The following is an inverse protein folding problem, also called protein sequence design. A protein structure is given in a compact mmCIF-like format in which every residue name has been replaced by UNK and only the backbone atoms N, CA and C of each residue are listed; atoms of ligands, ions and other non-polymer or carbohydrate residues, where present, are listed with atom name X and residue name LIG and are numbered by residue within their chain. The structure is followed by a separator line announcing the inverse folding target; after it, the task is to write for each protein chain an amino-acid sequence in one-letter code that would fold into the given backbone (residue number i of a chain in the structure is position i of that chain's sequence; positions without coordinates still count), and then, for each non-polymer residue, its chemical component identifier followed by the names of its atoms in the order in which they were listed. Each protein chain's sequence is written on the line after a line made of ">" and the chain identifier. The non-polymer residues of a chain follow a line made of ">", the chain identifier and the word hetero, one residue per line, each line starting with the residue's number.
data_IF_802459628345
#
_entry.id   IF_802459628345
#
_cell.length_a   1.000
_cell.length_b   1.000
_cell.length_c   1.000
_cell.angle_alpha   90.00
_cell.angle_beta   90.00
_cell.angle_gamma   90.00
#
_symmetry.space_group_name_H-M   'P 1'
#
loop_
_entity.id
_entity.type
_entity.pdbx_description
1 polymer ?
#
# COMPACT_ATOMS: atom_id res chain seq x y z
N UNK A 1 -53.96 46.96 18.17
CA UNK A 1 -54.42 46.09 19.04
C UNK A 1 -53.16 44.91 18.99
N UNK A 2 -52.26 44.97 19.69
CA UNK A 2 -52.60 44.02 20.94
C UNK A 2 -53.26 42.28 20.79
N UNK A 3 -52.34 41.48 21.32
CA UNK A 3 -52.07 39.83 21.67
C UNK A 3 -51.11 39.33 20.95
N UNK A 4 -50.00 39.38 21.74
CA UNK A 4 -49.53 38.41 23.53
C UNK A 4 -50.12 37.13 22.95
N UNK A 5 -48.87 35.95 23.63
CA UNK A 5 -48.79 34.82 24.57
C UNK A 5 -48.40 33.85 23.44
N UNK A 6 -47.78 32.73 23.84
CA UNK A 6 -47.08 32.53 25.36
C UNK A 6 -46.02 31.04 24.64
N UNK A 7 -45.00 31.80 25.76
CA UNK A 7 -43.68 30.94 26.27
C UNK A 7 -44.11 29.29 27.13
N UNK A 8 -43.50 28.62 26.09
CA UNK A 8 -43.90 27.27 27.31
C UNK A 8 -42.22 26.54 26.85
N UNK A 9 -41.59 26.57 28.04
CA UNK A 9 -40.39 26.39 28.31
C UNK A 9 -40.49 24.50 29.10
N UNK A 10 -40.34 23.63 28.29
CA UNK A 10 -40.10 22.31 28.44
C UNK A 10 -38.67 22.02 29.25
N UNK A 11 -38.52 21.94 30.62
CA UNK A 11 -37.57 21.43 31.37
C UNK A 11 -37.70 19.95 31.53
N UNK A 12 -36.61 19.21 31.13
CA UNK A 12 -36.71 17.94 31.61
C UNK A 12 -35.54 17.41 32.93
N UNK A 13 -35.38 17.19 33.66
CA UNK A 13 -34.95 16.76 34.26
C UNK A 13 -34.46 15.20 34.27
N UNK A 14 -33.50 15.08 34.17
CA UNK A 14 -33.49 12.88 34.09
C UNK A 14 -32.37 13.01 34.95
N UNK A 15 -32.51 12.28 36.22
CA UNK A 15 -31.76 12.47 37.70
C UNK A 15 -30.45 11.49 36.96
N UNK A 16 -29.37 11.73 37.81
CA UNK A 16 -28.24 10.68 37.72
C UNK A 16 -28.52 9.83 38.41
N UNK A 17 -27.82 8.45 37.78
CA UNK A 17 -27.89 7.08 38.30
C UNK A 17 -26.00 6.88 38.27
N UNK A 18 -25.54 7.06 39.84
CA UNK A 18 -23.93 6.65 40.17
C UNK A 18 -24.52 5.56 40.97
N UNK A 19 -24.57 4.60 40.37
CA UNK A 19 -24.51 2.75 41.04
C UNK A 19 -23.62 2.33 41.50
N UNK A 20 -22.46 2.35 42.35
CA UNK A 20 -21.63 1.62 43.42
C UNK A 20 -21.56 -0.07 42.47
N UNK A 21 -20.13 -0.49 42.12
CA UNK A 21 -19.73 -1.68 41.62
C UNK A 21 -18.21 -1.17 42.06
N UNK A 22 -17.98 -1.30 43.50
CA UNK A 22 -17.01 -1.33 44.11
C UNK A 22 -16.98 -1.93 45.52
N UNK A 23 -15.79 -3.56 45.44
CA UNK A 23 -15.80 -4.44 46.17
C UNK A 23 -16.24 -5.79 45.99
N UNK A 24 -16.01 -6.44 45.80
CA UNK A 24 -15.84 -7.86 45.73
C UNK A 24 -14.37 -8.16 44.83
N UNK A 25 -13.09 -7.66 45.80
CA UNK A 25 -12.05 -8.87 45.39
C UNK A 25 -10.69 -8.82 46.44
N UNK A 26 -11.30 -9.20 47.70
CA UNK A 26 -9.92 -9.94 48.34
C UNK A 26 -11.07 -11.04 49.25
N UNK A 27 -11.04 -11.95 49.09
CA UNK A 27 -10.95 -13.43 49.78
C UNK A 27 -10.88 -14.66 48.75
N UNK A 28 -9.62 -15.17 48.38
CA UNK A 28 -9.97 -16.30 48.16
C UNK A 28 -8.39 -16.71 47.74
N UNK A 29 -7.56 -16.55 48.60
CA UNK A 29 -5.76 -16.71 48.46
C UNK A 29 -5.58 -17.83 49.52
N UNK A 30 -6.15 -18.78 50.01
CA UNK A 30 -5.62 -19.96 50.80
C UNK A 30 -6.03 -20.88 50.92
N UNK A 31 -5.21 -21.74 50.70
CA UNK A 31 -5.75 -23.48 50.56
C UNK A 31 -5.52 -24.06 49.67
N UNK A 32 -4.65 -24.14 48.97
CA UNK A 32 -3.82 -26.07 49.09
C UNK A 32 -2.39 -25.89 48.21
N UNK A 33 -1.60 -26.45 49.21
CA UNK A 33 -0.27 -26.78 48.61
C UNK A 33 -0.35 -27.82 49.39
N UNK A 34 -0.55 -29.37 48.61
CA UNK A 34 -0.24 -30.45 48.91
C UNK A 34 -0.02 -31.24 47.56
N UNK A 35 0.60 -31.39 46.44
CA UNK A 35 0.44 -31.86 45.30
C UNK A 35 2.23 -32.64 45.37
N UNK A 36 2.20 -34.02 44.87
CA UNK A 36 3.68 -34.35 45.14
C UNK A 36 4.59 -33.21 43.51
N UNK A 37 5.87 -33.46 43.61
CA UNK A 37 6.55 -32.72 42.91
C UNK A 37 6.90 -33.38 41.35
N UNK A 38 6.42 -32.64 39.84
CA UNK A 38 6.42 -33.06 39.00
C UNK A 38 7.24 -34.33 38.53
N UNK A 39 6.93 -35.06 37.84
CA UNK A 39 8.24 -36.31 37.60
C UNK A 39 8.26 -35.40 36.31
N UNK A 40 9.88 -35.34 36.08
CA UNK A 40 10.87 -35.33 35.20
C UNK A 40 10.36 -36.01 33.81
N UNK A 41 9.16 -35.39 33.01
CA UNK A 41 9.45 -35.88 31.30
C UNK A 41 10.24 -35.77 30.49
N UNK A 42 10.73 -37.27 30.25
CA UNK A 42 12.36 -37.00 29.45
C UNK A 42 11.41 -36.36 27.91
N UNK A 43 12.32 -35.56 27.49
CA UNK A 43 12.11 -34.19 26.31
C UNK A 43 12.77 -34.97 25.82
N UNK A 44 12.64 -35.30 24.44
CA UNK A 44 13.49 -36.42 23.06
C UNK A 44 14.68 -35.48 23.06
N UNK A 45 15.85 -35.45 22.79
CA UNK A 45 17.32 -34.85 22.71
C UNK A 45 16.66 -34.90 20.98
N UNK A 46 16.04 -33.01 20.44
CA UNK A 46 16.40 -33.23 18.86
C UNK A 46 17.47 -33.18 18.73
N UNK A 47 18.61 -34.41 17.53
CA UNK A 47 19.53 -34.49 17.00
C UNK A 47 19.95 -32.89 16.18
N UNK A 48 20.90 -32.44 16.62
CA UNK A 48 20.99 -31.32 15.73
C UNK A 48 21.51 -31.76 14.25
N UNK A 49 20.71 -31.49 13.61
CA UNK A 49 20.82 -31.23 12.11
C UNK A 49 22.23 -30.86 11.93
N UNK A 50 23.09 -31.84 11.17
CA UNK A 50 24.67 -31.02 10.40
C UNK A 50 24.00 -29.98 9.46
N UNK A 51 25.00 -28.84 10.01
CA UNK A 51 24.45 -27.94 8.66
C UNK A 51 25.05 -27.97 7.15
N UNK A 52 25.19 -28.88 6.90
CA UNK A 52 25.16 -29.69 5.68
C UNK A 52 23.53 -29.96 4.73
N UNK A 53 22.63 -30.03 6.10
CA UNK A 53 21.41 -30.63 5.07
C UNK A 53 20.67 -29.15 5.48
N UNK A 54 20.73 -28.01 6.24
CA UNK A 54 19.99 -26.87 6.00
C UNK A 54 20.49 -26.01 4.74
N UNK A 55 21.76 -26.45 4.57
CA UNK A 55 22.08 -25.79 3.12
C UNK A 55 21.46 -26.38 1.94
N UNK A 56 21.30 -27.56 1.83
CA UNK A 56 20.90 -28.24 0.46
C UNK A 56 19.43 -27.88 0.78
N UNK A 57 18.51 -27.97 1.77
CA UNK A 57 17.36 -27.88 1.68
C UNK A 57 17.04 -25.90 0.90
N UNK A 58 18.11 -24.84 1.29
CA UNK A 58 17.95 -23.75 0.55
C UNK A 58 18.25 -23.60 -0.98
N UNK A 59 18.82 -24.86 -1.18
CA UNK A 59 18.95 -24.84 -2.83
C UNK A 59 17.68 -25.20 -3.67
N UNK A 60 16.86 -26.25 -2.94
CA UNK A 60 15.43 -26.56 -3.64
C UNK A 60 14.62 -25.56 -3.44
N UNK A 61 14.50 -24.21 -3.56
CA UNK A 61 13.38 -23.23 -4.05
C UNK A 61 13.62 -22.94 -5.62
N UNK A 62 13.52 -24.31 -5.86
CA UNK A 62 13.23 -24.17 -7.69
C UNK A 62 13.16 -22.73 -8.23
N UNK A 63 13.96 -21.93 -8.75
CA UNK A 63 13.92 -21.19 -9.64
C UNK A 63 13.26 -21.27 -10.72
N UNK A 64 11.65 -20.68 -10.09
CA UNK A 64 11.00 -20.55 -12.30
C UNK A 64 11.97 -20.25 -13.14
N UNK A 65 12.01 -21.62 -14.15
CA UNK A 65 12.80 -21.41 -15.15
C UNK A 65 12.31 -20.26 -16.08
N UNK A 66 13.29 -19.11 -16.26
CA UNK A 66 12.73 -18.15 -16.83
C UNK A 66 12.00 -18.39 -18.36
N UNK A 67 10.94 -17.54 -18.63
CA UNK A 67 10.55 -17.61 -19.46
C UNK A 67 11.47 -17.50 -20.89
N UNK A 68 11.55 -18.13 -21.89
CA UNK A 68 11.93 -18.40 -23.36
C UNK A 68 13.33 -17.48 -23.75
N UNK A 69 13.98 -18.23 -22.60
CA UNK A 69 15.40 -17.85 -22.36
C UNK A 69 16.02 -16.84 -21.98
N UNK A 70 15.32 -15.70 -21.25
CA UNK A 70 15.50 -14.27 -19.99
C UNK A 70 16.37 -14.58 -19.22
N UNK A 71 17.62 -14.56 -19.13
CA UNK A 71 18.66 -14.76 -18.19
C UNK A 71 18.84 -13.45 -17.43
N UNK A 72 19.26 -13.40 -16.39
CA UNK A 72 19.31 -12.41 -15.03
C UNK A 72 20.62 -11.73 -15.63
N UNK A 73 21.20 -11.59 -16.49
CA UNK A 73 22.51 -10.75 -16.90
C UNK A 73 21.93 -9.94 -18.26
N UNK A 74 20.49 -9.89 -18.54
CA UNK A 74 19.87 -9.05 -19.47
C UNK A 74 19.17 -8.39 -18.97
N UNK A 75 19.17 -8.37 -17.45
CA UNK A 75 18.34 -7.32 -17.08
C UNK A 75 19.30 -6.42 -15.88
N UNK A 76 19.22 -5.66 -16.18
CA UNK A 76 19.64 -4.18 -15.28
C UNK A 76 18.93 -3.70 -14.05
N UNK A 77 18.27 -4.69 -13.00
CA UNK A 77 17.46 -4.24 -12.05
C UNK A 77 18.26 -4.85 -11.15
N UNK A 78 17.78 -4.24 -9.61
CA UNK A 78 17.86 -4.77 -8.26
C UNK A 78 17.22 -5.81 -7.77
N UNK A 79 15.77 -6.10 -8.23
CA UNK A 79 15.05 -7.18 -7.80
C UNK A 79 13.71 -6.95 -8.94
N UNK A 80 13.27 -8.15 -9.71
CA UNK A 80 12.08 -7.99 -10.48
C UNK A 80 11.09 -9.20 -10.59
N UNK A 81 9.97 -9.22 -10.17
CA UNK A 81 9.28 -10.44 -10.88
C UNK A 81 8.02 -10.52 -11.84
N UNK A 82 7.48 -11.38 -12.58
CA UNK A 82 6.25 -11.33 -13.03
C UNK A 82 5.39 -12.79 -12.53
N UNK A 83 4.03 -11.98 -12.95
CA UNK A 83 2.76 -13.15 -12.09
C UNK A 83 1.91 -13.41 -13.11
N UNK A 84 0.89 -14.16 -13.27
CA UNK A 84 -0.51 -14.15 -13.43
C UNK A 84 -1.12 -13.10 -12.94
N UNK A 85 -1.92 -12.49 -12.86
CA UNK A 85 -3.07 -11.58 -11.68
C UNK A 85 -2.98 -12.11 -10.57
N UNK A 86 -4.08 -12.90 -10.83
CA UNK A 86 -4.13 -14.20 -9.63
C UNK A 86 -3.28 -15.38 -8.85
N UNK A 87 -2.03 -15.44 -9.34
CA UNK A 87 -1.44 -16.18 -9.29
C UNK A 87 -0.37 -16.06 -8.03
N UNK A 88 0.48 -16.70 -7.07
CA UNK A 88 1.91 -16.48 -6.57
C UNK A 88 2.50 -17.53 -6.83
N UNK A 89 2.54 -17.86 -7.84
CA UNK A 89 3.46 -18.61 -8.48
C UNK A 89 4.38 -18.00 -9.72
N UNK A 90 5.55 -17.07 -9.76
CA UNK A 90 6.16 -16.40 -10.64
C UNK A 90 5.98 -17.27 -12.03
N UNK A 91 6.20 -16.17 -12.88
CA UNK A 91 6.42 -16.63 -14.62
C UNK A 91 7.60 -16.26 -14.78
N UNK A 92 8.41 -15.52 -14.20
CA UNK A 92 9.40 -14.91 -13.81
C UNK A 92 10.08 -14.36 -12.50
N UNK A 93 11.33 -15.22 -11.78
CA UNK A 93 11.55 -13.82 -10.59
C UNK A 93 13.21 -13.77 -10.82
N UNK A 94 13.77 -12.82 -10.23
CA UNK A 94 14.93 -12.55 -10.09
C UNK A 94 15.03 -11.54 -8.39
N UNK A 95 14.99 -12.39 -7.24
CA UNK A 95 15.59 -11.75 -6.14
C UNK A 95 14.59 -11.57 -5.79
N UNK A 96 13.00 -11.88 -5.76
CA UNK A 96 11.66 -12.23 -5.52
C UNK A 96 12.01 -11.59 -3.75
N UNK A 97 12.43 -12.18 -3.15
CA UNK A 97 12.57 -11.50 -1.60
C UNK A 97 13.48 -10.32 -1.23
N UNK A 98 13.73 -9.63 -2.30
CA UNK A 98 14.99 -8.53 -1.66
C UNK A 98 14.24 -7.34 -1.32
N UNK A 99 14.43 -7.38 -0.54
CA UNK A 99 13.90 -5.83 -0.06
C UNK A 99 14.41 -4.59 -0.78
N UNK A 100 13.83 -3.77 -1.23
CA UNK A 100 14.20 -2.40 -1.86
C UNK A 100 13.53 -1.12 -1.86
N UNK A 101 13.95 0.12 -1.48
CA UNK A 101 12.88 1.25 -1.16
C UNK A 101 12.09 1.48 -2.47
N UNK A 102 10.66 1.22 -2.38
CA UNK A 102 9.75 1.24 -3.42
C UNK A 102 9.44 2.65 -3.61
N UNK A 103 10.03 3.43 -3.25
CA UNK A 103 9.74 5.42 -3.51
C UNK A 103 8.12 5.36 -3.88
N UNK A 104 7.32 6.11 -4.67
CA UNK A 104 6.64 6.01 -5.06
C UNK A 104 5.52 5.16 -5.94
N UNK A 105 6.15 4.16 -5.35
CA UNK A 105 4.91 2.68 -5.41
C UNK A 105 4.44 2.86 -4.26
N UNK A 106 4.54 3.37 -3.25
CA UNK A 106 4.24 3.07 -1.57
C UNK A 106 2.88 3.60 -2.25
N UNK A 107 2.40 4.57 -3.05
CA UNK A 107 1.31 5.20 -3.28
C UNK A 107 0.03 4.24 -3.90
N UNK A 108 0.15 3.31 -4.08
CA UNK A 108 -0.93 2.11 -4.37
C UNK A 108 -1.15 1.93 -2.70
N UNK A 109 -0.36 0.98 -2.03
CA UNK A 109 -1.44 1.57 -0.18
C UNK A 109 -1.89 2.39 -0.13
N UNK A 110 -1.18 3.78 -0.40
CA UNK A 110 -1.82 5.40 0.47
C UNK A 110 -3.04 5.59 -0.38
N UNK A 111 -3.12 5.17 -1.74
CA UNK A 111 -4.61 5.17 -2.30
C UNK A 111 -5.52 4.29 -2.07
N UNK A 112 -5.43 2.48 -1.83
CA UNK A 112 -6.04 2.22 -1.01
C UNK A 112 -6.67 2.66 0.48
N UNK A 113 -5.60 2.82 0.85
CA UNK A 113 -5.87 3.15 2.20
C UNK A 113 -7.19 4.61 2.67
N UNK A 114 -6.51 5.37 1.56
CA UNK A 114 -7.01 6.49 1.30
C UNK A 114 -9.22 6.46 1.14
N UNK A 115 -9.13 5.39 0.27
CA UNK A 115 -10.56 5.07 -0.31
C UNK A 115 -11.41 4.16 0.32
N UNK A 116 -10.69 3.76 1.48
CA UNK A 116 -10.93 2.26 2.82
C UNK A 116 -11.63 3.51 3.79
N UNK A 117 -10.84 4.21 3.92
CA UNK A 117 -11.00 5.71 5.11
C UNK A 117 -12.11 6.33 4.99
N UNK A 118 -11.50 7.36 3.69
CA UNK A 118 -12.29 8.76 3.28
C UNK A 118 -13.46 8.62 2.66
N UNK A 119 -14.66 8.85 2.34
CA UNK A 119 -16.26 9.04 1.45
C UNK A 119 -14.72 9.34 0.06
N UNK A 120 -15.37 8.83 -0.84
CA UNK A 120 -14.58 9.60 -2.15
C UNK A 120 -15.15 11.35 -2.27
N UNK A 121 -15.91 11.75 -1.55
CA UNK A 121 -16.68 13.11 -2.04
C UNK A 121 -16.27 14.10 -0.35
N UNK A 122 -15.19 13.42 0.17
CA UNK A 122 -14.98 13.80 1.38
C UNK A 122 -14.36 15.34 1.00
N UNK A 123 -14.26 16.05 1.54
CA UNK A 123 -13.33 17.53 1.41
C UNK A 123 -12.17 17.23 2.09
N UNK A 124 -10.96 17.68 1.81
CA UNK A 124 -9.51 17.38 2.13
C UNK A 124 -9.37 19.04 1.99
N UNK A 125 -8.46 19.50 2.55
CA UNK A 125 -7.82 20.92 2.42
C UNK A 125 -6.49 20.22 2.67
N UNK A 126 -5.78 21.16 1.40
CA UNK A 126 -4.35 20.95 1.29
C UNK A 126 -3.67 22.43 2.27
N UNK A 127 -2.82 21.45 3.05
CA UNK A 127 -2.08 22.54 4.50
C UNK A 127 -0.82 22.62 3.93
N UNK A 128 -0.27 23.33 4.82
CA UNK A 128 1.09 23.77 4.39
C UNK A 128 2.21 22.81 4.78
N UNK A 129 2.09 21.63 5.41
CA UNK A 129 2.68 20.80 5.36
C UNK A 129 2.93 19.66 3.75
N UNK A 130 1.45 19.56 3.67
CA UNK A 130 1.35 18.95 2.04
C UNK A 130 2.21 19.51 1.06
N UNK A 131 1.93 21.01 0.91
CA UNK A 131 2.83 21.51 -0.25
C UNK A 131 4.60 21.92 0.32
N UNK A 132 4.72 21.74 1.67
CA UNK A 132 6.32 21.39 2.11
C UNK A 132 7.09 20.11 1.61
N UNK A 133 5.93 19.54 1.06
CA UNK A 133 6.53 17.93 0.56
C UNK A 133 7.41 18.19 -0.36
N UNK A 134 8.81 17.48 -0.53
CA UNK A 134 9.34 17.75 -1.81
C UNK A 134 8.75 17.35 -3.08
N UNK A 135 8.68 17.96 -4.05
CA UNK A 135 8.29 17.80 -5.71
C UNK A 135 6.93 18.28 -5.89
N UNK A 136 7.00 19.67 -6.60
CA UNK A 136 5.96 19.94 -7.14
C UNK A 136 4.92 19.49 -8.42
N UNK A 137 4.56 17.97 -7.73
CA UNK A 137 3.76 17.57 -9.05
C UNK A 137 2.22 18.12 -8.54
N UNK A 138 1.35 18.84 -9.71
CA UNK A 138 0.58 18.90 -9.42
C UNK A 138 -0.45 20.03 -9.26
N UNK A 139 0.71 21.06 -8.89
CA UNK A 139 0.88 22.80 -9.01
C UNK A 139 -0.21 22.73 -7.36
N UNK A 140 -0.69 22.45 -6.72
CA UNK A 140 -0.99 22.39 -5.55
C UNK A 140 -0.72 23.56 -4.23
N UNK A 141 -1.83 24.58 -3.92
CA UNK A 141 -1.35 25.68 -2.80
C UNK A 141 -1.86 25.21 -2.01
N UNK A 142 -1.28 25.76 -0.66
CA UNK A 142 -1.89 26.30 0.84
C UNK A 142 -3.52 27.03 0.76
N UNK A 143 -4.11 25.78 1.41
CA UNK A 143 -5.57 26.01 1.65
C UNK A 143 -6.51 25.99 0.47
N UNK A 144 -6.22 25.54 -1.14
CA UNK A 144 -7.14 24.86 -1.58
C UNK A 144 -7.41 23.39 -1.22
N UNK A 145 -8.70 23.22 -1.86
CA UNK A 145 -9.58 21.92 -0.94
C UNK A 145 -10.17 21.30 -2.49
N UNK A 146 -10.08 20.30 -2.52
CA UNK A 146 -10.31 18.85 -3.42
C UNK A 146 -11.00 17.69 -2.98
N UNK A 147 -11.70 17.22 -3.46
CA UNK A 147 -12.55 15.88 -2.69
C UNK A 147 -11.06 14.53 -2.85
N UNK A 148 -11.73 13.96 -1.92
CA UNK A 148 -10.47 13.14 -1.80
C UNK A 148 -10.11 11.88 -2.48
N UNK A 149 -11.33 11.34 -3.48
CA UNK A 149 -10.90 11.32 -4.96
C UNK A 149 -10.17 11.60 -6.07
N UNK A 150 -10.12 13.08 -6.15
CA UNK A 150 -9.34 13.99 -6.81
C UNK A 150 -7.74 13.89 -6.26
N UNK A 151 -8.01 14.17 -5.03
CA UNK A 151 -6.25 13.91 -4.65
C UNK A 151 -5.83 12.49 -4.84
N UNK A 152 -6.74 11.99 -4.69
CA UNK A 152 -6.02 9.61 -5.29
C UNK A 152 -6.06 10.12 -6.31
N UNK A 153 -6.71 10.64 -7.04
CA UNK A 153 -6.23 10.90 -8.70
C UNK A 153 -5.12 11.75 -9.07
N UNK A 154 -4.80 13.02 -8.39
CA UNK A 154 -3.23 13.50 -8.58
C UNK A 154 -2.25 12.52 -8.07
N UNK A 155 -2.38 11.76 -6.51
CA UNK A 155 -1.32 10.68 -6.03
C UNK A 155 -0.73 10.08 -7.62
N UNK A 156 -1.53 9.26 -7.82
CA UNK A 156 -1.59 8.02 -8.90
C UNK A 156 -0.93 8.38 -10.32
N UNK A 157 -1.51 9.59 -10.49
CA UNK A 157 -1.60 9.71 -12.07
C UNK A 157 -0.33 10.57 -12.13
N UNK A 158 0.06 11.94 -11.37
CA UNK A 158 1.44 12.80 -11.55
C UNK A 158 2.04 12.38 -10.24
N UNK A 159 1.80 11.42 -9.59
CA UNK A 159 2.66 11.18 -7.95
C UNK A 159 2.70 11.85 -7.36
N UNK A 160 1.69 12.99 -7.03
CA UNK A 160 1.81 14.17 -6.21
C UNK A 160 2.06 13.61 -5.16
N UNK A 161 3.02 14.32 -4.35
CA UNK A 161 3.38 14.27 -3.10
C UNK A 161 2.20 14.78 -1.94
N UNK A 162 2.22 16.19 -2.64
CA UNK A 162 1.33 16.90 -1.81
C UNK A 162 -0.01 16.53 -1.67
N UNK A 163 -0.53 15.64 -2.44
CA UNK A 163 -1.72 14.76 -2.69
C UNK A 163 -1.92 13.60 -1.57
N UNK A 164 -0.65 13.02 -1.72
CA UNK A 164 -0.32 12.13 -0.51
C UNK A 164 -0.28 12.22 0.48
N UNK A 165 0.60 13.38 0.70
CA UNK A 165 0.43 14.10 2.43
C UNK A 165 -0.43 14.75 2.96
N UNK A 166 -1.27 15.62 2.13
CA UNK A 166 -3.18 15.98 2.67
C UNK A 166 -4.14 15.04 2.83
N UNK A 167 -4.14 13.97 1.93
CA UNK A 167 -4.66 12.62 2.36
C UNK A 167 -4.21 12.31 3.89
N UNK A 168 -2.93 12.26 4.14
CA UNK A 168 -2.47 11.56 5.06
C UNK A 168 -2.95 12.17 6.47
N UNK A 169 -2.29 13.67 6.08
CA UNK A 169 -2.64 14.98 7.20
C UNK A 169 -3.78 14.93 7.43
N UNK A 170 -5.27 14.75 6.35
CA UNK A 170 -6.38 14.95 7.12
C UNK A 170 -7.16 13.60 7.63
N UNK A 171 -6.61 12.69 7.63
CA UNK A 171 -6.66 11.77 8.33
C UNK A 171 -6.11 11.69 9.67
N UNK A 172 -5.30 12.21 9.61
CA UNK A 172 -3.84 12.05 10.94
C UNK A 172 -2.30 11.15 10.71
N UNK A 173 -1.64 11.18 10.45
CA UNK A 173 -0.92 11.13 9.82
C UNK A 173 -0.05 9.71 10.09
N UNK A 174 0.21 9.59 11.78
CA UNK A 174 0.54 8.49 12.32
C UNK A 174 -0.32 7.25 12.14
N UNK A 175 -1.84 7.83 12.31
CA UNK A 175 -2.74 6.51 11.89
C UNK A 175 -3.21 5.88 10.44
N UNK A 176 -2.83 7.10 9.73
CA UNK A 176 -2.99 6.71 8.28
C UNK A 176 -1.42 5.85 8.10
N UNK A 177 -0.77 5.87 8.46
CA UNK A 177 0.69 4.99 8.46
C UNK A 177 0.06 3.76 8.67
N UNK A 178 0.22 3.92 10.15
CA UNK A 178 -0.52 2.70 10.91
C UNK A 178 -1.28 1.59 10.13
N UNK A 179 -2.15 2.12 9.18
CA UNK A 179 -3.37 1.18 8.62
C UNK A 179 -2.82 0.52 7.41
N UNK A 180 -1.54 1.76 7.23
CA UNK A 180 -0.81 1.00 6.11
C UNK A 180 -0.38 -0.39 6.33
N UNK A 181 0.25 -0.20 7.55
CA UNK A 181 1.51 -1.37 8.10
C UNK A 181 0.30 -2.72 8.35
N UNK A 182 -0.92 -1.98 9.14
CA UNK A 182 -2.20 -3.11 9.25
C UNK A 182 -2.06 -4.05 8.21
N UNK A 183 -2.91 -3.17 7.20
CA UNK A 183 -3.05 -3.69 5.59
C UNK A 183 -1.81 -4.34 5.11
N UNK A 184 -0.98 -4.15 5.64
CA UNK A 184 0.13 -5.15 4.78
C UNK A 184 0.35 -5.89 5.47
N UNK A 185 0.48 -6.50 6.77
CA UNK A 185 0.27 -7.83 7.98
C UNK A 185 -0.75 -8.50 7.56
N UNK A 186 -2.14 -7.66 7.12
CA UNK A 186 -3.15 -8.67 6.61
C UNK A 186 -3.01 -9.00 5.09
N UNK A 187 -2.66 -8.77 4.55
CA UNK A 187 -2.62 -9.17 3.01
C UNK A 187 -0.88 -9.77 3.04
N UNK A 188 -0.46 -10.46 3.79
CA UNK A 188 0.71 -11.46 4.34
C UNK A 188 2.02 -10.55 3.37
N UNK A 189 2.43 -9.12 3.63
CA UNK A 189 3.25 -8.91 2.97
C UNK A 189 4.43 -8.71 4.01
N UNK A 190 4.79 -9.46 4.64
CA UNK A 190 5.69 -9.92 5.85
C UNK A 190 7.44 -9.00 5.86
N UNK A 191 7.61 -8.97 3.85
CA UNK A 191 9.15 -8.03 3.74
C UNK A 191 8.56 -7.37 4.00
N UNK A 192 7.73 -6.01 4.42
CA UNK A 192 7.06 -4.49 3.24
C UNK A 192 7.11 -3.92 4.90
N UNK A 193 7.21 -2.67 4.63
CA UNK A 193 7.65 -1.57 6.02
C UNK A 193 6.92 -0.19 5.20
N UNK A 194 5.82 0.17 5.97
CA UNK A 194 5.92 2.06 5.25
C UNK A 194 5.80 2.76 6.85
N UNK A 195 6.94 3.69 6.47
CA UNK A 195 7.02 5.43 7.21
C UNK A 195 6.46 6.31 6.69
N UNK A 196 6.16 6.60 5.83
CA UNK A 196 5.26 7.39 4.76
C UNK A 196 3.98 7.05 4.11
N UNK A 197 3.54 8.55 3.82
CA UNK A 197 2.37 7.78 2.50
C UNK A 197 2.96 8.40 0.94
N UNK A 198 3.85 8.77 0.88
CA UNK A 198 4.29 9.46 -0.23
C UNK A 198 5.32 8.74 -0.66
N UNK A 199 5.76 8.07 -0.09
CA UNK A 199 7.35 7.26 -0.86
C UNK A 199 8.70 7.45 -0.76
N UNK A 200 8.68 9.13 -0.18
CA UNK A 200 9.80 9.99 0.13
C UNK A 200 10.97 9.22 0.72
N UNK A 201 10.54 8.48 1.75
CA UNK A 201 11.86 7.82 2.71
C UNK A 201 12.18 6.83 1.84
N UNK A 202 13.72 6.59 1.88
CA UNK A 202 14.07 5.27 1.71
C UNK A 202 13.88 4.28 2.51
N UNK A 203 13.30 4.47 3.64
CA UNK A 203 12.73 3.43 4.74
C UNK A 203 10.87 3.14 3.83
N UNK A 204 10.26 3.51 3.36
CA UNK A 204 9.33 2.25 2.57
C UNK A 204 9.77 1.41 1.32
N UNK A 205 10.11 0.12 2.29
CA UNK A 205 10.90 -0.93 1.99
C UNK A 205 9.73 -2.09 1.52
N UNK A 206 9.96 -2.59 0.34
CA UNK A 206 9.08 -4.17 -0.09
C UNK A 206 9.78 -4.69 -0.72
N UNK A 207 9.39 -6.01 -1.11
CA UNK A 207 10.00 -7.08 -2.17
C UNK A 207 9.05 -7.18 -3.37
N UNK A 208 9.34 -7.51 -4.63
CA UNK A 208 8.56 -8.06 -5.43
C UNK A 208 7.36 -9.03 -5.51
N UNK A 209 7.51 -10.07 -3.94
CA UNK A 209 6.82 -10.87 -4.22
C UNK A 209 5.82 -9.96 -3.22
N UNK A 210 6.23 -9.13 -2.17
CA UNK A 210 4.88 -8.42 -1.42
C UNK A 210 3.90 -7.63 -2.50
N UNK A 211 4.81 -6.91 -3.28
CA UNK A 211 4.41 -5.78 -3.92
C UNK A 211 3.21 -6.82 -5.19
N UNK A 212 3.57 -8.18 -5.17
CA UNK A 212 2.51 -8.88 -6.11
C UNK A 212 1.13 -9.32 -5.19
N UNK A 213 1.40 -9.58 -3.75
CA UNK A 213 0.26 -9.52 -2.90
C UNK A 213 -0.27 -8.24 -2.68
N UNK A 214 0.07 -7.21 -3.04
CA UNK A 214 -0.61 -5.49 -2.85
C UNK A 214 -1.45 -5.50 -4.02
N UNK A 215 -0.79 -5.87 -5.47
CA UNK A 215 -1.64 -5.67 -6.05
C UNK A 215 -2.97 -6.60 -6.63
N UNK A 216 -2.31 -7.98 -6.38
CA UNK A 216 -3.41 -9.06 -6.40
C UNK A 216 -5.04 -8.59 -5.12
N UNK A 217 -4.20 -7.88 -4.40
CA UNK A 217 -5.56 -7.50 -3.73
C UNK A 217 -6.44 -6.11 -4.34
N UNK A 218 -5.61 -5.18 -4.58
CA UNK A 218 -6.24 -3.85 -5.44
C UNK A 218 -6.83 -4.67 -6.52
N UNK A 219 -6.44 -5.77 -7.13
CA UNK A 219 -7.81 -5.77 -8.15
C UNK A 219 -8.64 -6.45 -8.09
N UNK A 220 -8.87 -7.55 -6.79
CA UNK A 220 -9.76 -7.51 -6.10
C UNK A 220 -10.58 -6.99 -5.76
N UNK A 221 -10.33 -6.09 -4.89
CA UNK A 221 -11.01 -5.10 -3.71
C UNK A 221 -10.89 -4.06 -4.39
N UNK A 222 -10.62 -3.37 -5.04
CA UNK A 222 -10.72 -2.15 -5.36
C UNK A 222 -10.02 -1.74 -6.75
N UNK A 223 -10.27 -2.44 -7.98
CA UNK A 223 -9.54 -2.26 -9.47
C UNK A 223 -9.54 -0.68 -10.11
N UNK A 224 -10.53 -0.06 -9.41
CA UNK A 224 -10.27 1.49 -9.90
C UNK A 224 -9.07 2.31 -9.59
N UNK A 225 -7.99 1.65 -8.69
CA UNK A 225 -6.65 2.32 -8.58
C UNK A 225 -6.18 1.93 -9.91
N UNK A 226 -6.14 1.15 -10.28
CA UNK A 226 -5.67 0.49 -12.16
C UNK A 226 -6.46 1.47 -12.71
N UNK A 227 -7.79 1.11 -13.07
CA UNK A 227 -8.28 1.89 -14.17
C UNK A 227 -8.29 3.77 -13.96
N UNK A 228 -7.72 4.60 -13.10
CA UNK A 228 -7.07 5.54 -12.71
C UNK A 228 -5.96 5.55 -13.11
N UNK A 229 -4.77 4.74 -12.72
CA UNK A 229 -3.51 4.52 -13.27
C UNK A 229 -3.18 4.27 -14.96
N UNK A 230 -4.48 3.63 -15.30
CA UNK A 230 -3.94 3.50 -17.03
C UNK A 230 -4.31 4.12 -17.78
N UNK A 231 -5.30 5.61 -17.07
CA UNK A 231 -5.73 6.97 -17.77
C UNK A 231 -4.43 7.85 -17.98
N UNK A 232 -4.40 7.98 -19.43
CA UNK A 232 -3.42 9.26 -19.94
C UNK A 232 -3.79 10.51 -19.08
N UNK A 233 -4.49 10.92 -19.08
CA UNK A 233 -4.98 12.28 -17.99
C UNK A 233 -6.04 11.83 -16.74
N UNK A 234 -6.20 12.86 -16.17
CA UNK A 234 -7.41 13.01 -15.24
C UNK A 234 -7.55 14.34 -14.97
N UNK A 235 -8.99 15.29 -14.34
CA UNK A 235 -9.16 16.19 -13.88
C UNK A 235 -9.51 16.18 -13.08
N UNK A 236 -8.85 16.75 -12.12
CA UNK A 236 -9.52 17.50 -10.39
C UNK A 236 -10.04 18.77 -10.55
N UNK A 237 -10.83 18.84 -9.90
CA UNK A 237 -11.66 20.35 -9.57
C UNK A 237 -11.29 20.75 -7.98
N UNK A 238 -10.88 22.12 -7.93
CA UNK A 238 -11.34 22.94 -6.93
C UNK A 238 -12.33 23.26 -6.73
N UNK A 239 -12.68 23.03 -5.13
CA UNK A 239 -14.09 23.35 -4.77
C UNK A 239 -14.29 24.85 -4.50
N UNK A 240 -13.31 25.22 -4.34
CA UNK A 240 -13.64 26.87 -3.92
C UNK A 240 -13.85 27.55 -5.21
N UNK A 241 -13.33 27.27 -5.92
CA UNK A 241 -13.21 28.36 -7.37
C UNK A 241 -14.05 27.51 -8.56
N UNK A 242 -14.08 26.00 -8.31
CA UNK A 242 -14.59 25.21 -9.46
C UNK A 242 -13.50 25.14 -10.79
N UNK A 243 -12.24 25.51 -10.59
CA UNK A 243 -11.26 25.77 -11.61
C UNK A 243 -10.97 24.38 -12.12
N UNK A 244 -11.27 23.46 -13.23
CA UNK A 244 -10.46 22.14 -13.55
C UNK A 244 -8.82 22.29 -14.10
N UNK A 245 -8.24 21.37 -13.30
CA UNK A 245 -6.82 21.16 -13.29
C UNK A 245 -6.33 20.07 -13.83
N UNK A 246 -6.44 19.94 -15.27
CA UNK A 246 -5.38 18.66 -16.18
C UNK A 246 -4.42 18.15 -15.93
N UNK A 247 -4.19 17.02 -15.20
CA UNK A 247 -2.88 16.33 -15.10
C UNK A 247 -2.86 15.40 -16.11
N UNK A 248 -1.84 15.40 -16.57
CA UNK A 248 -1.07 13.99 -17.58
C UNK A 248 -0.20 13.16 -16.65
N UNK A 249 -0.83 11.59 -17.29
CA UNK A 249 0.16 10.67 -16.47
C UNK A 249 1.30 10.64 -17.14
N UNK A 250 2.03 10.25 -15.89
CA UNK A 250 3.66 10.88 -15.83
C UNK A 250 4.16 8.89 -16.07
N UNK A 251 2.92 7.58 -16.51
CA UNK A 251 3.62 6.83 -16.53
C UNK A 251 3.92 6.16 -18.40
N UNK A 252 5.15 6.18 -18.93
CA UNK A 252 4.65 6.20 -20.05
C UNK A 252 4.07 5.09 -21.01
N UNK A 253 3.82 4.03 -19.75
CA UNK A 253 2.75 2.80 -20.46
C UNK A 253 0.93 3.15 -20.39
N UNK A 254 0.61 4.57 -19.94
CA UNK A 254 -0.65 4.55 -19.84
C UNK A 254 -1.50 5.55 -20.99
N UNK A 255 -2.34 4.98 -21.21
CA UNK A 255 -3.27 5.12 -22.68
C UNK A 255 -2.81 3.60 -23.88
N UNK A 256 -1.88 3.18 -23.54
CA UNK A 256 -1.70 1.68 -24.47
C UNK A 256 -2.99 0.75 -24.24
N UNK A 257 -3.19 0.44 -25.48
CA UNK A 257 -4.14 -0.74 -25.30
C UNK A 257 -4.15 -1.74 -24.48
N UNK A 258 -2.81 -2.19 -24.35
CA UNK A 258 -2.85 -3.14 -23.45
C UNK A 258 -2.30 -3.14 -21.97
N UNK A 259 -2.07 -2.13 -21.67
CA UNK A 259 -1.51 -1.42 -20.09
C UNK A 259 -3.02 -1.67 -19.60
N UNK A 260 -3.02 -1.96 -18.86
CA UNK A 260 -3.68 -2.10 -17.32
C UNK A 260 -3.91 -1.31 -15.69
N UNK A 261 -2.99 -0.96 -15.88
CA UNK A 261 -2.30 0.05 -14.94
C UNK A 261 -1.12 -0.30 -14.49
N UNK A 262 -0.74 0.52 -13.41
CA UNK A 262 0.32 0.27 -12.75
C UNK A 262 0.70 1.68 -12.04
N UNK A 263 2.25 1.88 -11.44
CA UNK A 263 2.66 3.21 -10.53
C UNK A 263 3.78 3.24 -10.93
N UNK A 264 4.62 4.21 -10.74
CA UNK A 264 6.12 4.56 -11.17
C UNK A 264 6.56 5.21 -9.53
N UNK A 265 8.40 4.77 -9.67
CA UNK A 265 8.48 5.72 -8.71
C UNK A 265 9.62 5.41 -8.45
N UNK A 266 11.02 6.69 -7.82
CA UNK A 266 12.24 6.94 -8.06
C UNK A 266 12.32 7.76 -7.05
N UNK A 267 13.52 7.61 -6.30
CA UNK A 267 14.66 8.81 -5.34
C UNK A 267 15.88 7.97 -5.30
N UNK A 268 17.34 9.47 -4.77
CA UNK A 268 18.37 8.83 -5.09
C UNK A 268 18.25 7.50 -5.12
N UNK A 269 18.02 6.58 -3.41
CA UNK A 269 18.27 5.61 -3.23
C UNK A 269 17.54 4.51 -3.61
N UNK A 270 16.57 4.40 -4.57
CA UNK A 270 15.87 3.27 -5.22
C UNK A 270 16.39 3.27 -6.26
N UNK A 271 16.73 4.44 -7.33
CA UNK A 271 16.78 4.24 -8.64
C UNK A 271 14.89 4.04 -9.22
N UNK A 272 15.17 3.43 -11.18
CA UNK A 272 13.51 3.60 -11.06
C UNK A 272 13.13 2.12 -10.39
N UNK A 273 11.82 2.10 -9.93
CA UNK A 273 10.86 1.38 -9.40
C UNK A 273 9.32 1.33 -10.86
N UNK A 274 8.91 0.25 -11.16
CA UNK A 274 7.81 0.08 -11.75
C UNK A 274 6.76 -1.13 -11.55
N UNK A 275 6.03 -0.98 -11.33
CA UNK A 275 4.64 -2.17 -11.11
C UNK A 275 3.83 -1.64 -12.11
N UNK A 276 3.89 -2.73 -12.53
CA UNK A 276 2.83 -2.54 -14.14
C UNK A 276 1.49 -3.72 -15.02
N UNK A 277 0.70 -3.82 -14.84
CA UNK A 277 -0.18 -5.07 -15.59
C UNK A 277 -0.38 -4.65 -16.79
N UNK A 278 -0.47 -5.78 -17.73
CA UNK A 278 -0.40 -5.86 -19.25
C UNK A 278 -1.70 -7.22 -19.72
N UNK A 279 -2.43 -6.95 -20.50
CA UNK A 279 -2.85 -8.13 -21.17
C UNK A 279 -2.06 -8.37 -22.22
N UNK A 280 -1.82 -9.91 -22.18
CA UNK A 280 -0.82 -10.12 -22.97
C UNK A 280 -1.09 -11.24 -23.94
N UNK A 281 -0.78 -11.42 -25.24
CA UNK A 281 -1.77 -12.36 -26.07
C UNK A 281 -1.66 -13.59 -25.96
N UNK A 282 -2.59 -14.33 -25.99
CA UNK A 282 -2.17 -15.74 -25.80
C UNK A 282 -2.48 -16.46 -24.00
N UNK A 283 -2.46 -15.52 -23.81
CA UNK A 283 -2.84 -15.59 -21.91
C UNK A 283 -4.62 -15.05 -21.85
N UNK A 284 -5.27 -16.07 -20.80
CA UNK A 284 -6.49 -15.99 -20.15
C UNK A 284 -6.69 -15.08 -19.15
N UNK A 285 -5.49 -14.39 -18.26
CA UNK A 285 -5.49 -13.63 -17.31
C UNK A 285 -4.12 -12.50 -17.42
N UNK A 286 -4.65 -10.79 -17.07
CA UNK A 286 -3.42 -10.33 -16.92
C UNK A 286 -1.86 -10.84 -16.40
N UNK A 287 -1.20 -9.75 -16.37
CA UNK A 287 0.50 -9.94 -16.18
C UNK A 287 0.67 -9.16 -15.17
N UNK A 288 1.15 -9.22 -14.29
CA UNK A 288 1.92 -8.30 -13.61
C UNK A 288 3.41 -8.41 -13.16
N UNK A 289 4.13 -7.04 -13.91
CA UNK A 289 5.62 -7.34 -13.95
C UNK A 289 6.04 -6.32 -12.85
N UNK A 290 6.93 -6.48 -12.17
CA UNK A 290 7.37 -5.28 -10.75
C UNK A 290 9.09 -5.72 -11.52
N UNK A 291 9.60 -4.37 -11.43
CA UNK A 291 10.70 -4.42 -11.60
C UNK A 291 11.00 -2.89 -10.23
N UNK A 292 12.26 -3.74 -9.72
CA UNK A 292 13.27 -2.43 -8.73
C UNK A 292 14.55 -2.26 -9.07
N UNK A 293 14.65 -1.06 -8.85
CA UNK A 293 15.81 -0.44 -9.01
C UNK A 293 16.58 -0.63 -10.20
N UNK A 294 15.81 0.02 -11.18
CA UNK A 294 16.56 -0.12 -12.48
C UNK A 294 17.05 1.26 -13.24
N UNK A 295 17.96 1.45 -14.00
CA UNK A 295 18.26 2.83 -14.49
C UNK A 295 17.27 3.31 -15.46
N UNK A 296 16.64 1.97 -16.69
CA UNK A 296 15.38 2.77 -17.16
C UNK A 296 14.11 1.97 -16.35
N UNK A 297 13.46 2.02 -16.01
CA UNK A 297 12.00 0.90 -15.47
C UNK A 297 11.65 0.98 -16.30
N UNK A 298 11.50 1.30 -17.72
CA UNK A 298 10.19 0.87 -18.37
C UNK A 298 10.75 0.16 -19.70
N UNK A 299 12.22 0.00 -19.97
CA UNK A 299 13.06 -0.31 -20.92
C UNK A 299 12.88 -2.21 -19.99
N UNK A 300 13.54 -2.36 -18.95
CA UNK A 300 13.51 -3.72 -18.35
C UNK A 300 12.07 -3.88 -18.25
N UNK A 301 11.08 -3.21 -17.97
CA UNK A 301 9.71 -3.72 -17.85
C UNK A 301 9.28 -4.40 -19.61
N UNK A 302 9.88 -3.77 -20.55
CA UNK A 302 9.37 -4.23 -21.87
C UNK A 302 10.30 -5.55 -22.23
N UNK A 303 11.57 -5.67 -21.88
CA UNK A 303 12.44 -6.72 -21.86
C UNK A 303 11.52 -8.11 -20.88
N UNK A 304 10.84 -7.69 -20.21
CA UNK A 304 10.31 -8.96 -19.40
C UNK A 304 9.39 -9.29 -20.21
N UNK A 305 8.60 -7.96 -20.81
CA UNK A 305 7.05 -8.24 -21.16
C UNK A 305 6.91 -9.23 -22.64
N UNK A 306 8.31 -8.81 -23.28
CA UNK A 306 8.33 -9.21 -24.94
C UNK A 306 8.77 -11.16 -24.26
N UNK A 307 9.36 -11.24 -23.49
CA UNK A 307 9.25 -12.60 -23.05
C UNK A 307 8.55 -13.36 -22.48
N UNK A 308 7.12 -12.56 -22.25
CA UNK A 308 6.67 -13.75 -21.47
C UNK A 308 5.18 -14.03 -22.35
#
# INVERSE_FOLDING_TARGET
>A
MRKSKDKTLFIFTGAVLVGLAASVTSQMFDERRSGPPPQKENIPVIEETSPNEASLLAESASAAKPPNGLTDSQIGVSAAAAYLITSEEPLYIFRGEKQWPIASVTKLMSSLIARRLMPEAEIVTVDEKAVAAYGEAGDFKVGERFTAEDLVQAMLVVSSNDAAEALASHYGREKFIAEMNNLATVIGMTNTVFVDAMGLSPGNLSTPNDLNKLVQFIWSEDPEIFAITRSPTVNIIDIDDGQSRKLNNINLFAGRSNFLGGKTGQIPDSDGNLVSIFSVPDRSQPVVIIVLGAKDRFEETEKILIKL
#
